data_IF_633596279770
#
_entry.id   IF_633596279770
#
_cell.length_a   1.000
_cell.length_b   1.000
_cell.length_c   1.000
_cell.angle_alpha   90.00
_cell.angle_beta   90.00
_cell.angle_gamma   90.00
#
_symmetry.space_group_name_H-M   'P 1'
#
loop_
_entity.id
_entity.type
_entity.pdbx_description
1 polymer ?
#
# COMPACT_ATOMS: atom_id res chain seq x y z
N UNK A 1 -13.72 -2.63 9.85
CA UNK A 1 -13.69 -3.59 8.27
C UNK A 1 -15.69 -3.88 8.50
N UNK A 2 -15.97 -5.26 9.17
CA UNK A 2 -17.30 -4.98 9.57
C UNK A 2 -18.41 -4.08 9.64
N UNK A 3 -17.99 -2.71 9.96
CA UNK A 3 -18.63 -1.66 10.85
C UNK A 3 -19.08 -1.01 9.65
N UNK A 4 -17.59 -0.87 8.90
CA UNK A 4 -17.90 -0.23 7.48
C UNK A 4 -18.40 -0.75 6.48
N UNK A 5 -18.52 -1.94 5.96
CA UNK A 5 -18.94 -3.10 5.72
C UNK A 5 -20.40 -2.41 5.78
N UNK A 6 -21.32 -2.44 6.98
CA UNK A 6 -22.55 -2.51 6.98
C UNK A 6 -23.18 -0.80 6.92
N UNK A 7 -22.19 0.05 7.08
CA UNK A 7 -22.47 1.08 6.47
C UNK A 7 -22.33 1.18 5.08
N UNK A 8 -21.66 0.95 4.17
CA UNK A 8 -21.80 0.78 3.27
C UNK A 8 -23.15 0.28 2.28
N UNK A 9 -23.42 -1.27 2.92
CA UNK A 9 -24.44 -1.56 2.43
C UNK A 9 -25.80 -0.57 2.89
N UNK A 10 -25.83 -0.21 4.24
CA UNK A 10 -27.16 0.72 4.59
C UNK A 10 -27.08 2.11 2.97
N UNK A 11 -25.77 2.15 2.84
CA UNK A 11 -26.04 3.45 1.53
C UNK A 11 -26.14 2.50 0.44
N UNK A 12 -26.09 1.56 0.33
CA UNK A 12 -26.29 1.01 -1.42
C UNK A 12 -27.72 0.22 -1.07
N UNK A 13 -28.63 0.21 0.26
CA UNK A 13 -29.93 0.04 0.19
C UNK A 13 -30.86 1.27 0.09
N UNK A 14 -30.12 2.39 0.57
CA UNK A 14 -30.74 3.61 0.03
C UNK A 14 -31.01 4.31 -1.13
N UNK A 15 -29.98 3.32 -1.80
CA UNK A 15 -29.65 4.17 -3.07
C UNK A 15 -30.44 3.28 -4.03
N UNK A 16 -31.22 1.97 -3.29
CA UNK A 16 -31.86 0.45 -3.83
C UNK A 16 -31.08 0.06 -4.62
N UNK A 17 -29.78 0.08 -4.22
CA UNK A 17 -28.41 -0.62 -5.27
C UNK A 17 -28.78 -2.29 -5.00
N UNK A 18 -28.85 -2.62 -6.20
CA UNK A 18 -28.39 -4.42 -5.55
C UNK A 18 -26.82 -4.86 -5.57
N UNK A 19 -27.00 -5.36 -4.50
CA UNK A 19 -25.48 -6.10 -4.00
C UNK A 19 -25.34 -7.18 -4.10
N UNK A 20 -24.58 -7.63 -4.06
CA UNK A 20 -23.57 -9.79 -3.87
C UNK A 20 -22.63 -9.44 -2.52
N UNK A 21 -23.06 -10.54 -1.41
CA UNK A 21 -21.86 -10.71 -0.79
C UNK A 21 -21.31 -11.48 -0.94
N UNK A 22 -19.59 -11.56 -0.71
CA UNK A 22 -18.41 -12.54 -0.57
C UNK A 22 -19.09 -13.52 0.72
N UNK A 23 -19.08 -14.77 0.32
CA UNK A 23 -18.99 -15.87 1.17
C UNK A 23 -18.76 -15.53 2.46
N UNK A 24 -17.38 -15.40 2.85
CA UNK A 24 -16.65 -15.56 4.15
C UNK A 24 -17.11 -14.28 4.70
N UNK A 25 -17.62 -13.46 3.88
CA UNK A 25 -18.06 -11.82 4.17
C UNK A 25 -19.40 -11.67 4.77
N UNK A 26 -19.95 -12.41 4.19
CA UNK A 26 -21.60 -12.70 4.15
C UNK A 26 -21.59 -13.82 5.58
N UNK A 27 -20.69 -14.98 5.81
CA UNK A 27 -21.22 -15.57 7.19
C UNK A 27 -20.64 -14.78 7.97
N UNK A 28 -19.65 -13.80 7.90
CA UNK A 28 -19.18 -12.99 9.12
C UNK A 28 -20.38 -11.91 9.70
N UNK A 29 -21.28 -11.79 8.41
CA UNK A 29 -22.34 -10.67 8.62
C UNK A 29 -23.80 -11.61 8.89
N UNK A 30 -23.66 -13.10 9.33
CA UNK A 30 -24.69 -13.77 9.39
C UNK A 30 -26.22 -13.75 7.94
N UNK A 31 -24.96 -13.30 7.03
CA UNK A 31 -25.89 -13.06 5.31
C UNK A 31 -25.52 -13.97 4.73
N UNK A 32 -26.48 -14.02 3.50
CA UNK A 32 -26.63 -14.80 2.19
C UNK A 32 -25.24 -14.64 1.47
N UNK A 33 -24.14 -15.32 0.97
CA UNK A 33 -23.10 -15.16 0.25
C UNK A 33 -22.65 -16.12 -0.66
N UNK A 34 -21.98 -15.28 -1.59
CA UNK A 34 -21.61 -15.71 -2.68
C UNK A 34 -19.82 -16.31 -3.03
N UNK A 35 -19.15 -17.35 -3.71
CA UNK A 35 -17.87 -17.66 -3.79
C UNK A 35 -17.52 -16.63 -5.10
N UNK A 36 -16.48 -15.76 -4.47
CA UNK A 36 -16.09 -14.69 -5.48
C UNK A 36 -16.16 -15.16 -7.16
N UNK A 37 -15.64 -16.49 -6.83
CA UNK A 37 -15.16 -16.88 -8.57
C UNK A 37 -16.57 -17.24 -9.26
N UNK A 38 -17.69 -17.13 -8.56
CA UNK A 38 -19.10 -17.53 -8.79
C UNK A 38 -20.09 -16.18 -8.93
N UNK A 39 -19.75 -14.92 -8.38
CA UNK A 39 -20.38 -13.42 -8.58
C UNK A 39 -20.30 -13.46 -10.16
N UNK A 40 -21.63 -12.95 -10.24
CA UNK A 40 -22.48 -12.33 -11.19
C UNK A 40 -22.33 -10.39 -11.35
N UNK A 41 -21.22 -9.68 -10.81
CA UNK A 41 -21.86 -8.50 -10.66
C UNK A 41 -20.83 -7.31 -11.47
N UNK A 42 -21.42 -6.16 -11.86
CA UNK A 42 -20.49 -4.91 -12.64
C UNK A 42 -19.75 -4.80 -11.99
N UNK A 43 -19.30 -4.49 -10.90
CA UNK A 43 -18.07 -3.72 -10.36
C UNK A 43 -17.95 -4.65 -8.61
N UNK A 44 -16.76 -5.21 -8.92
CA UNK A 44 -16.33 -5.73 -7.58
C UNK A 44 -15.59 -4.42 -6.36
N UNK A 45 -16.40 -4.30 -5.55
CA UNK A 45 -15.82 -3.27 -4.86
C UNK A 45 -15.15 -4.09 -3.47
N UNK A 46 -13.81 -3.87 -2.90
CA UNK A 46 -13.21 -4.51 -2.38
C UNK A 46 -12.59 -3.80 -1.31
N UNK A 47 -13.26 -3.85 0.09
CA UNK A 47 -13.31 -2.93 1.12
C UNK A 47 -12.35 -3.46 2.44
N UNK A 48 -11.04 -2.50 2.59
CA UNK A 48 -10.06 -3.31 3.42
C UNK A 48 -8.83 -1.81 3.44
N UNK A 49 -7.38 -2.73 3.32
CA UNK A 49 -6.41 -1.73 3.11
C UNK A 49 -5.62 -2.55 1.79
N UNK A 50 -4.16 -1.74 1.78
CA UNK A 50 -3.59 -2.43 -0.01
C UNK A 50 -3.34 -3.84 0.49
N UNK A 51 -2.97 -4.26 1.72
CA UNK A 51 -2.77 -5.92 2.07
C UNK A 51 -3.76 -6.97 1.36
N UNK A 52 -5.22 -6.47 1.74
CA UNK A 52 -6.67 -7.11 1.65
C UNK A 52 -6.64 -6.91 0.57
N UNK A 53 -6.32 -5.87 -0.69
CA UNK A 53 -6.43 -5.85 -1.90
C UNK A 53 -5.91 -6.86 -2.94
N UNK A 54 -4.81 -6.78 -2.18
CA UNK A 54 -3.98 -7.26 -3.25
C UNK A 54 -3.75 -8.66 -2.52
N UNK A 55 -3.83 -9.46 -1.87
CA UNK A 55 -4.52 -10.76 -1.38
C UNK A 55 -6.07 -11.15 -2.42
N UNK A 56 -6.62 -10.48 -2.19
CA UNK A 56 -7.82 -10.63 -2.56
C UNK A 56 -7.93 -10.60 -4.39
N UNK A 57 -6.88 -10.03 -4.97
CA UNK A 57 -6.94 -9.99 -6.59
C UNK A 57 -6.26 -11.64 -6.94
N UNK A 58 -4.78 -11.66 -5.75
CA UNK A 58 -4.24 -13.15 -5.73
C UNK A 58 -5.24 -14.13 -6.06
N UNK A 59 -6.54 -13.95 -5.19
CA UNK A 59 -7.22 -14.84 -4.89
C UNK A 59 -8.53 -14.97 -6.00
N UNK A 60 -8.25 -13.89 -6.50
CA UNK A 60 -9.59 -13.89 -7.46
C UNK A 60 -8.73 -14.32 -9.36
N UNK A 61 -7.85 -14.23 -9.01
CA UNK A 61 -6.92 -14.17 -10.33
C UNK A 61 -7.07 -13.18 -11.68
N UNK A 62 -7.30 -13.84 -12.62
CA UNK A 62 -8.02 -12.97 -13.87
C UNK A 62 -9.23 -12.76 -13.87
N UNK A 63 -9.78 -11.44 -13.64
CA UNK A 63 -11.50 -11.08 -14.09
C UNK A 63 -11.48 -9.88 -14.81
N UNK A 64 -12.32 -9.66 -15.66
CA UNK A 64 -12.89 -8.66 -16.39
C UNK A 64 -13.67 -8.14 -15.92
N UNK A 65 -14.58 -8.23 -14.52
CA UNK A 65 -14.80 -7.13 -13.58
C UNK A 65 -13.92 -6.12 -13.34
N UNK A 66 -14.87 -4.77 -13.26
CA UNK A 66 -14.11 -4.09 -12.29
C UNK A 66 -13.80 -3.28 -11.15
N UNK A 67 -12.66 -3.42 -10.91
CA UNK A 67 -12.15 -3.31 -9.32
C UNK A 67 -12.41 -2.11 -8.52
N UNK A 68 -13.61 -1.91 -7.59
CA UNK A 68 -13.47 -0.40 -6.40
C UNK A 68 -12.66 -1.17 -5.16
N UNK A 69 -11.16 0.00 -4.54
CA UNK A 69 -10.76 -0.34 -3.97
C UNK A 69 -11.70 0.55 -3.28
N UNK A 70 -12.29 0.36 -1.86
CA UNK A 70 -12.59 1.04 -0.86
C UNK A 70 -11.77 0.76 0.47
N UNK A 71 -11.34 2.02 1.15
CA UNK A 71 -10.65 2.07 2.36
C UNK A 71 -11.01 2.45 3.36
N UNK A 72 -10.79 1.07 4.08
CA UNK A 72 -11.46 0.64 5.21
C UNK A 72 -11.51 1.84 6.42
N UNK A 73 -10.55 2.50 6.13
CA UNK A 73 -10.46 3.10 7.68
C UNK A 73 -8.37 3.62 7.32
N UNK A 74 -7.98 5.51 7.66
CA UNK A 74 -6.75 5.68 7.43
C UNK A 74 -6.50 6.73 5.72
N UNK A 75 -5.07 7.27 5.86
CA UNK A 75 -4.56 8.13 5.06
C UNK A 75 -5.09 6.52 3.43
N UNK A 76 -5.63 7.67 2.04
CA UNK A 76 -5.82 7.20 1.32
C UNK A 76 -4.58 6.56 0.73
N UNK A 77 -4.53 5.29 0.87
CA UNK A 77 -3.09 4.89 0.42
C UNK A 77 -3.02 4.64 -1.17
N UNK A 78 -2.11 4.32 -2.44
CA UNK A 78 -1.93 4.59 -3.45
C UNK A 78 -2.70 3.74 -4.40
N UNK A 79 -3.41 3.13 -3.60
CA UNK A 79 -4.73 2.29 -4.75
C UNK A 79 -5.80 2.60 -4.56
N UNK A 80 -6.59 3.34 -3.78
CA UNK A 80 -7.25 3.96 -3.30
C UNK A 80 -8.26 5.47 -3.84
N UNK A 81 -8.94 5.41 -4.83
CA UNK A 81 -9.49 6.52 -4.60
C UNK A 81 -10.52 7.01 -3.56
N UNK A 82 -10.97 6.31 -3.32
CA UNK A 82 -12.70 5.94 -2.65
C UNK A 82 -12.42 5.03 -1.06
N UNK A 83 -12.57 5.91 -0.18
CA UNK A 83 -12.73 5.58 1.31
C UNK A 83 -14.08 5.26 2.02
N UNK A 84 -14.23 4.88 3.26
CA UNK A 84 -15.63 4.39 3.32
C UNK A 84 -16.77 5.61 3.43
N UNK A 85 -15.88 6.42 4.50
CA UNK A 85 -16.21 7.80 4.81
C UNK A 85 -16.40 8.99 3.08
N UNK A 86 -16.02 8.88 2.13
CA UNK A 86 -16.84 9.48 1.40
C UNK A 86 -17.21 8.77 0.15
N UNK A 87 -17.59 7.44 0.76
CA UNK A 87 -18.28 6.46 -0.71
C UNK A 87 -19.74 7.35 -0.89
N UNK A 88 -20.67 7.75 -0.05
CA UNK A 88 -21.76 8.26 -0.06
C UNK A 88 -21.84 9.21 -1.48
N UNK A 89 -20.95 10.43 -1.43
CA UNK A 89 -20.55 11.03 -2.15
C UNK A 89 -20.27 10.76 -3.28
N UNK A 90 -20.08 9.30 -3.93
CA UNK A 90 -19.78 8.80 -5.43
C UNK A 90 -20.57 7.90 -5.87
N UNK A 91 -21.55 7.30 -4.66
CA UNK A 91 -22.34 5.69 -5.22
C UNK A 91 -22.91 6.15 -6.00
N UNK A 92 -23.70 7.43 -6.53
CA UNK A 92 -24.44 8.28 -7.43
C UNK A 92 -24.27 8.21 -8.30
N UNK A 93 -22.54 8.25 -8.77
CA UNK A 93 -21.55 7.95 -9.54
C UNK A 93 -21.25 6.69 -10.45
N UNK A 94 -21.57 5.90 -9.46
CA UNK A 94 -20.99 4.37 -9.50
C UNK A 94 -22.29 3.78 -10.40
N UNK A 95 -23.40 4.16 -9.82
CA UNK A 95 -24.61 3.67 -10.05
C UNK A 95 -24.87 4.15 -11.33
N UNK A 96 -24.63 5.61 -11.63
CA UNK A 96 -24.90 5.89 -13.12
C UNK A 96 -23.80 5.67 -14.04
N UNK A 97 -22.87 4.83 -13.85
CA UNK A 97 -21.70 4.79 -14.64
C UNK A 97 -21.17 5.94 -15.06
N UNK A 98 -20.89 6.89 -14.31
CA UNK A 98 -20.25 7.97 -14.30
C UNK A 98 -18.46 7.93 -13.70
N UNK A 99 -18.18 6.66 -14.70
CA UNK A 99 -16.40 5.96 -13.97
C UNK A 99 -16.43 5.84 -15.36
N UNK A 100 -14.87 5.76 -15.25
CA UNK A 100 -13.69 4.98 -16.26
C UNK A 100 -13.01 4.19 -15.89
N UNK A 101 -12.85 2.88 -16.99
CA UNK A 101 -11.87 1.53 -16.70
C UNK A 101 -10.28 2.19 -16.15
N UNK A 102 -9.79 1.98 -15.43
CA UNK A 102 -8.03 2.06 -15.54
C UNK A 102 -7.74 0.79 -15.81
N UNK A 103 -6.72 0.40 -16.02
CA UNK A 103 -5.78 -0.71 -16.49
C UNK A 103 -4.68 -0.65 -15.56
N UNK A 104 -4.71 -1.44 -14.64
CA UNK A 104 -3.14 -2.01 -14.19
C UNK A 104 -2.83 -3.07 -14.37
N UNK A 105 -1.55 -3.34 -15.59
CA UNK A 105 -0.54 -4.17 -15.70
C UNK A 105 0.10 -4.99 -14.41
N UNK A 106 -0.12 -5.86 -14.91
CA UNK A 106 0.79 -6.93 -14.11
C UNK A 106 1.61 -7.93 -14.78
N UNK A 107 2.27 -9.00 -13.60
CA UNK A 107 3.02 -9.87 -13.77
C UNK A 107 3.07 -10.92 -13.50
N UNK A 108 3.49 -11.90 -14.19
CA UNK A 108 3.30 -13.75 -14.14
C UNK A 108 4.58 -14.26 -13.92
N UNK A 109 5.03 -15.03 -12.80
CA UNK A 109 5.62 -16.21 -13.24
C UNK A 109 5.65 -16.99 -13.11
N UNK A 110 6.44 -18.10 -14.20
CA UNK A 110 6.76 -19.39 -14.36
C UNK A 110 7.65 -19.62 -13.24
N UNK A 111 7.12 -20.67 -12.13
CA UNK A 111 8.37 -21.28 -11.10
C UNK A 111 7.62 -22.49 -11.19
N UNK A 112 8.95 -23.34 -12.00
CA UNK A 112 9.16 -24.65 -12.01
C UNK A 112 8.27 -25.24 -12.95
N UNK A 113 7.55 -25.02 -13.82
CA UNK A 113 6.52 -25.47 -14.78
C UNK A 113 5.38 -25.02 -14.55
N UNK A 114 5.18 -23.92 -13.02
CA UNK A 114 3.89 -23.47 -12.89
C UNK A 114 3.84 -22.52 -12.31
N UNK A 115 2.67 -21.33 -13.69
CA UNK A 115 2.34 -20.28 -13.34
C UNK A 115 1.86 -19.63 -11.55
N UNK A 116 2.45 -18.32 -11.65
CA UNK A 116 1.88 -17.60 -10.52
C UNK A 116 0.92 -17.19 -10.66
N UNK A 117 -0.39 -16.70 -9.92
CA UNK A 117 -1.23 -16.09 -9.31
C UNK A 117 -1.01 -14.65 -10.50
N UNK A 118 -1.55 -13.74 -11.60
CA UNK A 118 -0.79 -12.64 -11.71
C UNK A 118 -0.86 -11.48 -10.33
N UNK A 119 0.34 -10.39 -10.46
CA UNK A 119 0.71 -9.75 -9.64
C UNK A 119 0.38 -8.88 -9.57
N UNK A 120 0.13 -7.72 -9.09
CA UNK A 120 0.10 -6.21 -9.07
C UNK A 120 0.91 -5.47 -8.83
N UNK A 121 1.55 -5.57 -7.73
CA UNK A 121 3.10 -5.09 -7.84
C UNK A 121 4.80 -5.66 -8.53
N UNK A 122 4.50 -6.93 -7.77
CA UNK A 122 6.00 -7.47 -7.73
C UNK A 122 6.23 -8.91 -7.76
N UNK A 123 7.02 -9.42 -8.18
CA UNK A 123 7.91 -10.37 -7.71
C UNK A 123 9.33 -10.35 -7.25
N UNK A 124 9.58 -10.53 -5.82
CA UNK A 124 10.80 -10.92 -5.55
C UNK A 124 11.52 -12.24 -5.04
N UNK A 125 12.97 -12.32 -5.99
CA UNK A 125 13.05 -13.63 -5.51
C UNK A 125 14.62 -13.33 -4.07
N UNK A 126 14.61 -14.03 -3.09
CA UNK A 126 15.47 -13.50 -1.80
C UNK A 126 15.91 -14.99 -1.68
N UNK A 127 16.69 -15.09 -0.79
CA UNK A 127 17.47 -16.24 0.65
C UNK A 127 16.07 -15.86 1.56
N UNK A 128 15.54 -17.09 1.73
CA UNK A 128 14.62 -17.27 2.96
C UNK A 128 15.05 -16.64 4.43
N UNK A 129 16.68 -16.50 4.12
CA UNK A 129 16.82 -16.70 5.73
C UNK A 129 17.90 -14.24 5.02
N UNK A 130 17.52 -13.83 6.33
CA UNK A 130 17.97 -12.67 5.91
C UNK A 130 19.00 -12.72 6.17
N UNK A 131 19.86 -11.36 5.96
CA UNK A 131 21.41 -11.18 5.33
C UNK A 131 22.04 -12.22 4.79
N UNK A 132 21.22 -13.10 4.02
CA UNK A 132 22.11 -14.63 3.22
C UNK A 132 21.72 -14.29 1.55
N UNK A 133 22.96 -14.09 0.72
CA UNK A 133 22.93 -13.99 -0.41
C UNK A 133 22.70 -15.13 -1.30
N UNK A 134 21.55 -14.62 -2.31
CA UNK A 134 21.48 -15.42 -3.66
C UNK A 134 22.87 -15.16 -4.59
N UNK A 135 23.11 -15.74 -5.77
CA UNK A 135 23.54 -15.72 -6.54
C UNK A 135 22.73 -16.29 -7.74
N UNK A 136 22.65 -15.38 -8.93
CA UNK A 136 22.19 -15.84 -10.26
C UNK A 136 22.70 -15.03 -11.40
N UNK A 137 22.08 -16.11 -12.49
CA UNK A 137 22.27 -15.25 -14.13
C UNK A 137 20.97 -14.44 -13.82
N UNK A 138 21.32 -13.21 -15.11
CA UNK A 138 20.00 -12.74 -15.38
C UNK A 138 20.22 -12.66 -16.78
N UNK A 139 19.36 -13.48 -17.33
CA UNK A 139 18.93 -12.61 -19.00
C UNK A 139 17.46 -12.34 -19.36
N UNK A 140 17.40 -10.96 -20.43
CA UNK A 140 16.49 -10.65 -20.73
C UNK A 140 16.16 -11.60 -22.80
N UNK A 141 14.98 -11.68 -23.00
CA UNK A 141 14.51 -12.52 -23.87
C UNK A 141 15.91 -13.73 -24.49
N UNK A 142 15.91 -14.12 -23.50
CA UNK A 142 17.03 -15.66 -23.88
C UNK A 142 18.78 -14.74 -23.88
N UNK A 143 18.76 -13.29 -23.80
CA UNK A 143 20.57 -12.62 -23.97
C UNK A 143 20.50 -12.82 -22.61
N UNK A 144 21.99 -13.01 -21.97
CA UNK A 144 23.15 -13.10 -21.05
C UNK A 144 23.04 -11.69 -20.82
N UNK A 145 22.26 -11.35 -20.09
CA UNK A 145 22.82 -9.76 -19.21
C UNK A 145 23.73 -9.60 -18.39
N UNK A 146 23.30 -10.31 -16.82
CA UNK A 146 24.66 -10.39 -16.05
C UNK A 146 24.60 -11.46 -15.49
N UNK A 147 25.82 -11.32 -14.23
CA UNK A 147 25.51 -12.31 -13.10
C UNK A 147 25.89 -11.58 -12.12
N UNK A 148 25.14 -11.89 -10.74
CA UNK A 148 25.09 -11.51 -9.60
C UNK A 148 25.18 -11.99 -8.35
N UNK A 149 26.02 -11.34 -7.17
CA UNK A 149 25.19 -11.69 -6.02
C UNK A 149 24.39 -10.88 -5.09
N UNK A 150 23.32 -10.80 -4.02
CA UNK A 150 22.49 -10.07 -3.98
C UNK A 150 21.69 -10.24 -3.14
N UNK A 151 21.11 -10.10 -2.02
CA UNK A 151 20.15 -10.07 -0.93
C UNK A 151 19.12 -10.50 -1.01
N UNK A 152 18.97 -10.04 -2.74
CA UNK A 152 17.51 -10.66 -3.57
C UNK A 152 17.72 -9.76 -5.17
N UNK A 153 16.63 -10.19 -5.92
CA UNK A 153 16.20 -9.16 -6.95
C UNK A 153 14.45 -9.48 -7.06
N UNK A 154 14.27 -8.02 -7.32
CA UNK A 154 12.76 -7.60 -7.47
C UNK A 154 12.75 -7.65 -8.81
N UNK A 155 11.52 -7.92 -9.46
CA UNK A 155 10.85 -7.58 -10.46
C UNK A 155 9.49 -6.86 -10.51
N UNK A 156 9.10 -5.44 -10.51
CA UNK A 156 8.13 -4.41 -10.12
C UNK A 156 7.15 -4.15 -11.61
N UNK A 157 5.95 -3.81 -11.50
CA UNK A 157 5.36 -3.21 -12.45
C UNK A 157 5.13 -1.91 -12.32
N UNK A 158 5.06 -0.90 -12.64
CA UNK A 158 4.63 0.53 -12.56
C UNK A 158 3.80 0.71 -11.56
N UNK A 159 2.80 0.15 -10.61
CA UNK A 159 2.29 0.04 -9.90
C UNK A 159 2.63 -0.44 -8.34
N UNK A 160 3.53 -1.26 -9.03
CA UNK A 160 4.50 -2.04 -7.74
C UNK A 160 5.77 -1.11 -7.65
N UNK A 161 6.13 -0.12 -8.67
CA UNK A 161 7.61 0.99 -8.23
C UNK A 161 7.38 1.92 -7.39
N UNK A 162 6.04 1.92 -6.52
CA UNK A 162 5.82 2.91 -5.65
C UNK A 162 5.94 2.03 -4.11
N UNK A 163 5.67 0.70 -4.65
CA UNK A 163 5.87 -0.27 -3.39
C UNK A 163 7.64 -0.76 -2.47
N UNK A 164 7.61 -1.86 -2.78
CA UNK A 164 9.30 -2.02 -2.41
C UNK A 164 9.89 -2.02 -3.00
N UNK A 165 9.87 -1.99 -4.32
CA UNK A 165 10.81 -1.58 -5.02
C UNK A 165 11.43 -0.11 -4.89
N UNK A 166 10.32 0.83 -4.46
CA UNK A 166 10.72 2.73 -4.42
C UNK A 166 12.10 2.14 -2.90
N UNK A 167 11.41 0.96 -1.74
CA UNK A 167 12.37 0.91 -0.56
C UNK A 167 14.03 0.75 -0.88
N UNK A 168 13.93 -0.21 -1.89
CA UNK A 168 15.52 -0.61 -2.54
C UNK A 168 16.24 0.48 -3.50
N UNK A 169 15.45 1.63 -3.71
CA UNK A 169 15.48 2.30 -4.92
C UNK A 169 15.49 2.16 -5.91
N UNK A 170 14.43 1.73 -6.56
CA UNK A 170 13.66 2.23 -7.88
C UNK A 170 13.31 3.03 -7.91
N UNK A 171 12.78 3.09 -9.59
CA UNK A 171 12.21 4.41 -9.92
C UNK A 171 10.95 4.48 -9.47
N UNK A 172 10.65 5.59 -9.83
CA UNK A 172 9.13 5.85 -9.75
C UNK A 172 8.62 5.95 -11.14
N UNK A 173 7.75 4.69 -11.41
CA UNK A 173 7.49 4.63 -12.54
C UNK A 173 5.37 5.24 -12.89
N UNK A 174 5.23 5.89 -13.82
CA UNK A 174 4.01 6.65 -13.88
C UNK A 174 3.09 5.39 -14.17
N UNK A 175 1.66 4.52 -14.05
CA UNK A 175 1.12 3.55 -14.21
C UNK A 175 0.65 3.36 -15.51
N UNK A 176 0.39 4.32 -16.24
CA UNK A 176 0.43 3.79 -18.08
C UNK A 176 1.82 3.42 -18.34
N UNK A 177 2.69 4.03 -17.70
CA UNK A 177 4.04 3.78 -18.65
C UNK A 177 4.02 1.74 -19.58
N UNK A 178 3.88 1.46 -20.36
CA UNK A 178 4.24 0.10 -20.53
C UNK A 178 5.53 -0.49 -20.53
N UNK A 179 5.87 -0.08 -19.24
CA UNK A 179 7.26 -0.69 -18.78
C UNK A 179 7.45 -2.09 -17.18
N UNK A 180 8.29 -2.43 -17.27
CA UNK A 180 8.64 -3.06 -15.76
C UNK A 180 9.67 -2.76 -15.49
N UNK A 181 10.33 -2.85 -14.08
CA UNK A 181 11.38 -2.72 -13.66
C UNK A 181 12.43 -3.96 -13.07
N UNK A 182 13.23 -4.22 -13.36
CA UNK A 182 14.04 -4.86 -12.54
C UNK A 182 15.46 -4.50 -11.35
N UNK A 183 15.17 -4.71 -10.09
CA UNK A 183 15.61 -3.99 -9.26
C UNK A 183 16.72 -5.15 -8.54
N UNK A 184 18.31 -4.70 -8.49
CA UNK A 184 19.13 -5.68 -7.65
C UNK A 184 18.67 -5.03 -5.71
N UNK A 185 18.36 -6.40 -4.84
CA UNK A 185 18.54 -5.63 -3.45
C UNK A 185 19.55 -5.86 -2.58
N UNK A 186 20.70 -5.10 -2.47
CA UNK A 186 22.03 -5.02 -2.12
C UNK A 186 22.82 -5.66 -3.12
N UNK A 187 22.83 -5.46 -4.03
CA UNK A 187 24.19 -6.06 -5.14
C UNK A 187 25.63 -6.26 -4.07
N UNK A 188 26.26 -7.07 -4.51
CA UNK A 188 27.64 -7.11 -3.90
C UNK A 188 28.36 -6.36 -4.86
N UNK A 189 28.02 -6.39 -6.17
CA UNK A 189 28.47 -5.48 -7.20
C UNK A 189 27.69 -3.98 -7.46
N UNK A 190 28.47 -2.97 -6.64
CA UNK A 190 27.77 -1.09 -6.61
C UNK A 190 27.82 -0.44 -8.22
N UNK A 191 27.87 -1.42 -9.06
CA UNK A 191 27.52 -0.98 -10.32
C UNK A 191 26.02 -1.58 -11.07
N UNK A 192 25.60 -2.38 -10.71
CA UNK A 192 24.52 -2.96 -10.92
C UNK A 192 23.50 -1.92 -10.14
N UNK A 193 22.67 -1.39 -11.10
CA UNK A 193 21.18 -0.49 -10.81
C UNK A 193 19.50 -0.66 -11.56
N UNK A 194 19.38 -0.20 -11.60
CA UNK A 194 17.87 -0.79 -11.57
C UNK A 194 17.75 -0.44 -12.86
N UNK A 195 17.23 -1.50 -13.95
CA UNK A 195 16.63 -1.41 -15.25
C UNK A 195 15.30 -1.37 -15.44
N UNK A 196 14.95 -0.80 -16.50
CA UNK A 196 13.36 -0.57 -16.88
C UNK A 196 13.44 -0.69 -18.09
N UNK A 197 12.44 -1.90 -18.38
CA UNK A 197 12.17 -2.80 -19.98
C UNK A 197 10.81 -2.60 -20.16
N UNK A 198 10.82 -2.35 -21.46
CA UNK A 198 9.42 -3.13 -22.27
C UNK A 198 8.64 -3.79 -21.78
N UNK A 199 7.57 -4.09 -21.77
CA UNK A 199 6.78 -4.76 -20.86
C UNK A 199 6.64 -6.13 -22.00
N UNK A 200 7.12 -6.15 -23.13
CA UNK A 200 6.87 -7.47 -24.14
C UNK A 200 7.88 -8.57 -24.08
N UNK A 201 8.63 -8.02 -22.95
CA UNK A 201 10.10 -8.61 -22.74
C UNK A 201 9.65 -9.69 -22.16
N UNK A 202 10.69 -10.78 -21.73
CA UNK A 202 10.79 -11.66 -20.95
C UNK A 202 12.23 -11.72 -20.03
N UNK A 203 11.78 -11.52 -18.73
CA UNK A 203 13.01 -11.94 -17.66
C UNK A 203 13.12 -13.69 -17.45
N UNK A 204 14.40 -14.01 -17.45
CA UNK A 204 14.91 -15.52 -17.13
C UNK A 204 15.87 -15.04 -15.98
N UNK A 205 15.77 -15.60 -14.72
CA UNK A 205 16.44 -15.62 -13.75
C UNK A 205 16.76 -17.47 -13.46
N UNK A 206 18.10 -17.52 -13.79
CA UNK A 206 18.81 -18.82 -13.46
C UNK A 206 20.10 -19.09 -12.92
N UNK A 207 20.89 -20.17 -12.42
CA UNK A 207 21.41 -20.54 -11.86
C UNK A 207 21.52 -19.87 -10.22
N UNK A 208 20.57 -20.15 -9.76
CA UNK A 208 19.87 -20.17 -8.57
C UNK A 208 20.68 -20.81 -7.33
N UNK A 209 21.47 -19.78 -6.70
CA UNK A 209 22.53 -20.45 -5.26
C UNK A 209 22.32 -19.75 -4.32
N UNK A 210 22.14 -20.86 -3.13
CA UNK A 210 21.98 -20.10 -1.72
C UNK A 210 22.51 -20.83 -0.74
N UNK A 211 23.42 -21.01 0.39
CA UNK A 211 23.29 -21.38 1.38
C UNK A 211 21.78 -21.61 2.10
N UNK A 212 20.74 -20.84 1.60
CA UNK A 212 19.68 -21.33 2.24
C UNK A 212 18.64 -21.31 1.00
N UNK A 213 17.54 -22.32 1.65
CA UNK A 213 16.71 -22.09 0.55
C UNK A 213 16.37 -20.57 -0.22
N UNK A 214 15.69 -20.53 -1.21
CA UNK A 214 15.80 -19.26 -2.14
C UNK A 214 13.84 -19.34 -2.24
N UNK A 215 13.47 -18.25 -2.08
CA UNK A 215 11.99 -18.59 -1.61
C UNK A 215 11.33 -16.62 -2.97
N UNK A 216 10.60 -17.14 -3.64
CA UNK A 216 10.18 -16.10 -4.75
C UNK A 216 8.94 -15.27 -3.48
N UNK A 217 8.48 -14.36 -3.58
CA UNK A 217 7.53 -13.22 -2.58
C UNK A 217 6.72 -12.50 -3.72
N UNK A 218 5.73 -13.22 -3.51
CA UNK A 218 4.76 -12.55 -4.67
C UNK A 218 3.84 -11.61 -3.86
N UNK A 219 3.74 -10.19 -4.62
CA UNK A 219 2.79 -9.64 -4.10
C UNK A 219 3.16 -8.92 -2.19
N UNK A 220 4.29 -9.44 -1.66
CA UNK A 220 4.37 -9.58 -0.35
C UNK A 220 3.90 -10.75 0.24
N UNK A 221 2.60 -11.45 -0.35
CA UNK A 221 1.35 -11.80 0.04
C UNK A 221 1.98 -13.63 0.28
N UNK A 222 2.38 -13.95 -0.62
CA UNK A 222 2.63 -15.32 -1.17
C UNK A 222 3.80 -16.00 -1.26
N UNK A 223 4.96 -16.54 -0.30
CA UNK A 223 6.00 -17.24 0.11
C UNK A 223 5.91 -18.78 -0.94
N UNK A 224 6.52 -18.67 -2.05
CA UNK A 224 7.53 -20.01 -2.76
C UNK A 224 8.46 -20.16 -3.07
N UNK A 225 9.06 -21.50 -2.55
CA UNK A 225 10.53 -21.96 -2.81
C UNK A 225 10.73 -22.05 -4.48
N UNK A 226 12.05 -21.81 -4.77
CA UNK A 226 12.09 -21.79 -5.53
C UNK A 226 13.51 -22.74 -5.64
N UNK A 227 13.41 -23.33 -6.54
CA UNK A 227 14.37 -24.28 -6.01
C UNK A 227 15.83 -24.15 -7.69
N UNK A 228 17.02 -25.34 -7.81
CA UNK A 228 17.54 -24.56 -8.91
C UNK A 228 16.88 -24.31 -10.58
N UNK A 229 15.95 -24.86 -10.63
CA UNK A 229 15.29 -24.16 -11.86
C UNK A 229 15.19 -23.01 -12.47
N UNK A 230 15.17 -22.24 -13.18
CA UNK A 230 14.98 -21.27 -13.77
C UNK A 230 13.57 -20.54 -13.36
N UNK A 231 13.19 -19.35 -13.22
CA UNK A 231 12.36 -18.73 -12.92
C UNK A 231 12.12 -17.63 -14.55
N UNK A 232 10.85 -17.51 -15.19
CA UNK A 232 10.43 -16.55 -16.33
C UNK A 232 9.23 -15.86 -15.61
N UNK A 233 9.72 -14.50 -15.89
CA UNK A 233 8.91 -13.69 -15.56
C UNK A 233 8.52 -12.49 -16.42
N UNK A 234 7.13 -12.67 -16.79
CA UNK A 234 6.65 -11.36 -18.17
C UNK A 234 5.30 -10.68 -17.64
N UNK A 235 4.83 -10.03 -18.36
CA UNK A 235 3.49 -9.35 -18.57
C UNK A 235 2.97 -10.30 -18.47
N UNK A 236 1.80 -9.89 -17.56
CA UNK A 236 0.39 -11.11 -17.98
C UNK A 236 -0.31 -10.92 -18.80
N UNK A 237 -1.03 -11.66 -19.50
CA UNK A 237 -1.95 -11.41 -20.55
C UNK A 237 -3.38 -10.57 -20.37
N UNK A 238 -3.67 -10.75 -19.25
CA UNK A 238 -4.78 -9.92 -18.29
C UNK A 238 -4.19 -8.97 -17.64
N UNK A 239 -4.83 -7.44 -17.83
CA UNK A 239 -4.64 -6.24 -16.95
C UNK A 239 -5.71 -6.64 -15.72
N UNK A 240 -5.35 -6.00 -14.68
CA UNK A 240 -6.57 -5.67 -13.48
C UNK A 240 -7.01 -4.30 -14.07
N UNK A 241 -8.41 -4.16 -13.65
CA UNK A 241 -9.25 -3.58 -14.34
C UNK A 241 -10.03 -2.65 -13.06
N UNK A 242 -9.35 -1.76 -12.82
CA UNK A 242 -9.90 -0.68 -11.85
C UNK A 242 -10.81 1.04 -11.91
N UNK A 243 -12.03 0.71 -11.10
CA UNK A 243 -13.34 2.01 -11.19
C UNK A 243 -11.81 3.23 -11.17
N UNK A 244 -12.36 4.00 -12.07
CA UNK A 244 -11.83 5.29 -11.47
C UNK A 244 -12.86 6.23 -12.18
N UNK A 245 -12.91 7.46 -10.82
CA UNK A 245 -13.36 8.31 -11.09
C UNK A 245 -12.84 9.52 -11.78
N UNK A 246 -13.60 10.71 -11.84
CA UNK A 246 -12.99 11.60 -12.94
C UNK A 246 -12.05 12.60 -11.62
N UNK A 247 -10.78 13.11 -12.44
CA UNK A 247 -10.15 13.60 -11.31
C UNK A 247 -10.43 14.71 -10.37
N UNK A 248 -11.02 15.72 -11.28
CA UNK A 248 -11.86 16.85 -10.70
C UNK A 248 -12.43 16.15 -9.06
N UNK A 249 -13.12 15.15 -9.60
CA UNK A 249 -13.79 14.51 -8.13
C UNK A 249 -13.06 13.78 -7.41
N UNK A 250 -12.03 13.11 -8.17
CA UNK A 250 -10.99 12.47 -6.91
C UNK A 250 -10.22 13.68 -5.89
N UNK A 251 -10.01 14.73 -6.48
CA UNK A 251 -9.16 15.70 -6.04
C UNK A 251 -10.20 16.61 -5.37
N UNK A 252 -11.37 16.49 -5.92
CA UNK A 252 -12.41 17.03 -4.91
C UNK A 252 -12.94 16.05 -2.94
N UNK A 253 -12.82 14.63 -3.57
CA UNK A 253 -12.73 13.93 -2.42
C UNK A 253 -11.56 14.32 -1.57
N UNK A 254 -10.20 14.32 -2.13
CA UNK A 254 -8.62 14.33 -1.76
C UNK A 254 -8.53 15.58 -0.87
N UNK A 255 -9.19 16.94 -1.62
CA UNK A 255 -9.42 17.80 -1.24
C UNK A 255 -10.17 18.33 0.09
N UNK A 256 -11.49 17.82 0.23
CA UNK A 256 -12.55 17.45 1.48
C UNK A 256 -11.66 16.54 2.39
N UNK A 257 -10.92 15.50 2.38
CA UNK A 257 -9.96 14.76 3.47
C UNK A 257 -9.11 15.94 3.98
N UNK A 258 -7.91 16.15 2.74
CA UNK A 258 -7.24 17.06 2.89
C UNK A 258 -7.51 18.46 3.95
N UNK A 259 -9.01 18.79 3.54
CA UNK A 259 -9.54 19.98 4.65
C UNK A 259 -9.69 19.69 5.51
N UNK A 260 -10.20 18.14 6.01
CA UNK A 260 -10.88 17.69 7.29
C UNK A 260 -9.30 16.90 8.44
N UNK A 261 -8.17 16.88 7.60
CA UNK A 261 -6.94 16.79 8.13
C UNK A 261 -6.32 18.16 8.46
N UNK A 262 -6.71 18.91 7.55
CA UNK A 262 -5.76 20.70 7.51
C UNK A 262 -6.68 21.20 8.50
N UNK A 263 -8.02 20.67 9.42
CA UNK A 263 -8.34 21.24 10.45
C UNK A 263 -7.34 21.58 11.74
N UNK A 264 -6.71 20.34 11.76
CA UNK A 264 -4.90 20.84 12.33
C UNK A 264 -3.79 21.41 11.79
N UNK A 265 -4.22 22.06 10.51
CA UNK A 265 -2.71 22.83 9.84
C UNK A 265 -3.50 24.28 9.95
N UNK A 266 -4.95 24.35 9.63
CA UNK A 266 -5.27 25.97 10.32
C UNK A 266 -5.00 26.56 11.71
N UNK A 267 -4.71 25.45 12.58
CA UNK A 267 -4.70 25.70 13.79
C UNK A 267 -3.05 26.12 14.28
N UNK A 268 -2.13 25.50 12.88
CA UNK A 268 -1.25 24.91 13.16
C UNK A 268 -0.66 26.50 11.84
N UNK A 269 -1.10 27.78 11.64
CA UNK A 269 -0.58 28.55 10.70
C UNK A 269 -0.29 29.20 11.78
N UNK A 270 -1.45 29.60 13.29
CA UNK A 270 -1.34 30.48 13.86
C UNK A 270 -0.95 30.72 15.19
N UNK A 271 -0.12 29.31 15.19
CA UNK A 271 0.83 28.86 16.20
C UNK A 271 2.26 29.71 16.38
N UNK A 272 3.03 29.95 16.92
CA UNK A 272 4.51 30.51 17.18
C UNK A 272 5.51 29.40 16.83
N UNK A 273 6.68 29.30 16.35
CA UNK A 273 7.45 28.49 15.80
C UNK A 273 7.70 27.42 16.75
N UNK A 274 7.92 27.36 17.97
CA UNK A 274 8.11 27.24 19.05
C UNK A 274 7.23 26.08 19.07
N UNK A 275 5.90 25.92 18.68
CA UNK A 275 5.06 25.39 19.52
C UNK A 275 4.28 24.17 18.08
N UNK A 276 4.95 24.66 16.55
CA UNK A 276 5.05 24.22 15.81
C UNK A 276 5.83 22.83 15.60
N UNK A 277 7.02 23.08 16.17
CA UNK A 277 7.82 22.58 16.52
C UNK A 277 8.04 21.25 17.21
N UNK A 278 7.32 21.86 18.66
CA UNK A 278 6.86 20.33 19.75
C UNK A 278 5.95 20.01 19.29
N UNK A 279 4.55 20.34 18.57
CA UNK A 279 3.73 19.58 17.82
C UNK A 279 4.17 18.48 16.85
N UNK A 280 5.17 19.15 15.80
CA UNK A 280 5.47 17.77 15.01
C UNK A 280 6.51 17.11 15.61
N UNK A 281 7.33 16.80 16.44
CA UNK A 281 7.90 16.05 17.52
C UNK A 281 7.57 15.38 18.17
N UNK A 282 6.45 15.77 18.37
CA UNK A 282 5.19 14.78 19.45
C UNK A 282 4.12 14.03 18.24
N UNK A 283 3.52 14.61 17.05
CA UNK A 283 3.36 13.94 16.07
C UNK A 283 4.43 12.75 15.25
N UNK A 284 5.29 12.50 15.66
CA UNK A 284 6.86 11.70 14.77
C UNK A 284 7.24 11.02 15.94
N UNK A 285 7.14 11.47 17.01
CA UNK A 285 7.61 10.41 18.39
C UNK A 285 6.73 9.99 19.16
N UNK A 286 5.55 10.32 19.02
CA UNK A 286 4.15 10.51 20.07
C UNK A 286 4.38 10.40 21.11
N UNK A 287 4.16 9.89 22.44
CA UNK A 287 4.35 10.02 23.60
C UNK A 287 5.35 10.46 24.17
N UNK A 288 5.64 11.57 24.72
CA UNK A 288 7.34 11.84 25.31
C UNK A 288 6.98 12.72 26.98
N UNK A 289 7.71 12.90 27.72
CA UNK A 289 7.69 13.47 28.54
C UNK A 289 8.45 14.88 28.02
N UNK A 290 8.07 15.91 29.17
CA UNK A 290 8.79 17.29 28.84
C UNK A 290 10.10 17.37 28.57
N UNK A 291 11.32 16.08 29.48
CA UNK A 291 12.57 16.39 29.46
C UNK A 291 13.02 15.61 27.94
N UNK A 292 12.48 14.57 27.45
CA UNK A 292 12.64 14.20 26.18
C UNK A 292 12.21 14.76 25.27
N UNK A 293 11.08 16.01 25.50
CA UNK A 293 10.55 16.74 24.28
C UNK A 293 11.72 18.36 24.81
N UNK A 294 12.51 18.20 25.51
CA UNK A 294 13.03 19.02 25.27
C UNK A 294 14.51 18.89 24.77
N UNK A 295 15.15 17.53 24.97
CA UNK A 295 15.80 16.93 24.22
C UNK A 295 15.96 16.64 22.55
N UNK A 296 14.74 16.24 22.52
CA UNK A 296 14.39 16.50 20.97
C UNK A 296 14.62 17.72 20.12
N UNK A 297 13.81 18.42 20.77
CA UNK A 297 13.24 19.86 19.82
C UNK A 297 14.60 20.55 20.32
N UNK A 298 15.91 20.24 20.77
CA UNK A 298 16.77 21.45 21.44
C UNK A 298 16.53 22.79 22.09
N UNK A 299 15.36 22.79 22.09
CA UNK A 299 14.52 24.04 22.82
C UNK A 299 15.03 24.08 24.15
N UNK A 300 15.07 25.42 24.40
CA UNK A 300 15.01 25.82 26.32
C UNK A 300 13.65 25.65 26.80
N UNK A 301 13.98 24.89 28.20
CA UNK A 301 12.96 23.89 28.78
C UNK A 301 11.40 25.15 29.13
N UNK A 302 11.94 26.57 28.87
CA UNK A 302 10.95 27.47 29.45
C UNK A 302 10.17 27.55 27.98
N UNK A 303 10.72 27.77 27.02
CA UNK A 303 10.20 27.57 25.56
C UNK A 303 9.42 25.87 25.84
N UNK A 304 9.91 24.86 25.43
CA UNK A 304 8.64 24.04 25.54
C UNK A 304 7.94 23.75 26.42
N UNK A 305 7.91 24.10 28.25
CA UNK A 305 6.73 24.76 28.73
C UNK A 305 5.54 25.44 28.05
N UNK A 306 6.07 26.37 27.92
CA UNK A 306 4.87 28.14 27.11
C UNK A 306 4.12 26.99 25.90
N UNK A 307 5.52 26.48 24.61
CA UNK A 307 4.72 25.74 23.91
C UNK A 307 3.49 25.00 23.98
N UNK A 308 3.89 23.83 25.07
CA UNK A 308 3.01 22.68 25.70
C UNK A 308 1.94 23.44 25.99
N UNK A 309 1.80 24.03 26.96
CA UNK A 309 0.91 25.60 27.53
C UNK A 309 -0.24 25.53 26.28
N UNK A 310 0.37 26.61 25.69
CA UNK A 310 -0.23 26.85 23.99
C UNK A 310 -1.22 25.62 23.40
N UNK A 311 0.21 24.79 23.06
CA UNK A 311 -0.85 23.50 22.51
C UNK A 311 -2.69 22.83 23.48
N UNK A 312 -2.01 22.64 24.90
CA UNK A 312 -2.89 22.05 25.38
C UNK A 312 -4.27 23.04 25.48
N UNK A 313 -3.96 24.61 25.31
CA UNK A 313 -5.63 25.13 25.59
C UNK A 313 -5.89 25.00 24.46
N UNK A 314 -5.07 24.95 23.11
CA UNK A 314 -6.01 25.19 21.44
C UNK A 314 -6.07 23.56 21.52
N UNK A 315 -6.11 22.66 22.85
CA UNK A 315 -6.53 21.26 22.38
C UNK A 315 -6.42 20.37 21.10
N UNK A 316 -4.61 20.62 21.11
CA UNK A 316 -4.61 19.53 20.11
C UNK A 316 -3.90 18.60 21.26
N UNK A 317 -2.91 18.85 22.31
CA UNK A 317 -1.99 18.02 22.71
C UNK A 317 -2.97 17.95 24.36
N UNK A 318 -2.62 16.70 24.62
CA UNK A 318 -3.19 16.06 26.21
C UNK A 318 -2.06 15.89 27.18
N UNK A 319 -2.02 15.88 28.21
CA UNK A 319 -1.14 15.81 29.44
C UNK A 319 -1.89 14.15 30.22
N UNK A 320 -1.02 13.28 30.21
CA UNK A 320 -1.47 12.20 30.77
C UNK A 320 -0.85 11.61 32.11
N UNK A 321 -1.10 11.33 32.85
CA UNK A 321 -0.11 10.66 34.06
C UNK A 321 0.93 9.76 33.55
N UNK A 322 2.01 9.78 33.55
CA UNK A 322 2.90 8.43 33.70
C UNK A 322 2.65 7.17 34.25
N UNK A 323 2.12 6.14 33.83
CA UNK A 323 2.06 5.01 34.89
C UNK A 323 3.42 4.17 35.30
N UNK A 324 4.24 5.15 35.10
CA UNK A 324 5.85 4.54 35.72
C UNK A 324 6.06 5.46 36.40
N UNK A 325 6.06 6.53 36.51
CA UNK A 325 6.50 7.54 37.61
C UNK A 325 5.10 8.34 37.58
N UNK A 326 4.39 8.49 38.14
CA UNK A 326 3.08 9.46 38.86
C UNK A 326 3.50 10.83 38.81
N UNK A 327 5.24 11.34 39.09
CA UNK A 327 5.19 12.78 39.27
C UNK A 327 5.49 13.27 37.80
N UNK A 328 5.67 12.63 36.62
CA UNK A 328 6.17 12.90 35.66
C UNK A 328 4.36 12.80 34.71
N UNK A 329 4.78 14.53 33.96
CA UNK A 329 3.34 14.03 33.08
C UNK A 329 3.75 13.62 31.04
N UNK A 330 3.06 13.09 30.62
CA UNK A 330 3.41 12.20 29.42
C UNK A 330 2.60 13.44 28.65
N UNK A 331 3.03 13.74 26.83
CA UNK A 331 2.32 14.53 26.75
C UNK A 331 2.06 13.64 25.20
N UNK A 332 0.93 14.10 24.38
CA UNK A 332 0.71 13.45 23.15
C UNK A 332 -0.06 14.00 22.35
N UNK A 333 -0.32 13.94 20.81
CA UNK A 333 -1.13 14.52 19.90
C UNK A 333 -2.69 13.82 20.10
N UNK A 334 -3.51 14.65 20.27
CA UNK A 334 -4.67 14.01 20.93
C UNK A 334 -5.54 13.41 19.58
N UNK A 335 -5.11 12.39 19.25
CA UNK A 335 -6.10 11.82 18.28
C UNK A 335 -7.78 12.10 18.50
N UNK A 336 -8.57 12.47 17.45
CA UNK A 336 -10.26 11.99 16.94
C UNK A 336 -10.20 10.98 17.44
N UNK A 337 -11.38 10.86 17.89
CA UNK A 337 -12.16 9.67 18.58
C UNK A 337 -12.58 8.75 16.91
#
# INVERSE_FOLDING_TARGET
MLEDTRNLLDILKQQKADYVLEKKLADNLKKTGVSLKKMDVDVFAIIGSDRFLLKSLLDLGHSDIPILPIASMGQPDFLFDVIVSNFESVVDDLLNGKWTKEEKKRLVADIAGKETPPLLNDIGIFARRSATLIRYSLLIDGEHFWKDGSDGLIIATPTGSTAYALSVGGPVILNSSPVFSIIPVNSINPSRRPLVLPNDMEVEIRDLTSSVAIEAVLDGQIRKQVDSKPVFIRQADHSAVFVKFESERVAALRGKLLKKSEMSEDLAQDLPPSAKLVLKVLEYQGQLSQKEIIEETKLPPRTVRYALALLMSEGVVMKRLSLRDSRQGLYQVKKKP
#
